data_IF_435718376536
#
_entry.id   IF_435718376536
#
_cell.length_a   1.000
_cell.length_b   1.000
_cell.length_c   1.000
_cell.angle_alpha   90.00
_cell.angle_beta   90.00
_cell.angle_gamma   90.00
#
_symmetry.space_group_name_H-M   'P 1'
#
loop_
_entity.id
_entity.type
_entity.pdbx_description
1 polymer ?
#
# COMPACT_ATOMS: atom_id res chain seq x y z
N UNK A 1 -49.82 -28.44 20.43
CA UNK A 1 -49.51 -27.57 18.68
C UNK A 1 -48.66 -26.79 18.80
N UNK A 2 -48.33 -26.44 19.77
CA UNK A 2 -47.11 -25.28 19.48
C UNK A 2 -45.75 -26.02 19.33
N UNK A 3 -45.61 -27.37 19.54
CA UNK A 3 -44.30 -28.24 19.83
C UNK A 3 -44.26 -28.67 18.36
N UNK A 4 -45.48 -29.11 17.38
CA UNK A 4 -45.32 -30.03 16.58
C UNK A 4 -45.05 -28.76 15.16
N UNK A 5 -45.97 -27.02 15.31
CA UNK A 5 -45.23 -26.52 14.52
C UNK A 5 -43.74 -25.31 14.46
N UNK A 6 -43.31 -25.76 15.65
CA UNK A 6 -42.09 -25.91 15.67
C UNK A 6 -40.71 -26.44 14.89
N UNK A 7 -41.31 -28.04 15.30
CA UNK A 7 -40.46 -28.64 14.57
C UNK A 7 -40.76 -29.08 12.97
N UNK A 8 -41.82 -28.72 12.16
CA UNK A 8 -41.42 -28.38 11.02
C UNK A 8 -41.18 -27.19 10.41
N UNK A 9 -41.12 -26.03 11.56
CA UNK A 9 -40.71 -24.79 10.89
C UNK A 9 -39.21 -25.33 10.63
N UNK A 10 -38.39 -25.58 11.52
CA UNK A 10 -37.06 -26.02 11.86
C UNK A 10 -36.38 -26.88 10.73
N UNK A 11 -37.71 -28.50 10.30
CA UNK A 11 -37.17 -29.06 9.77
C UNK A 11 -37.37 -28.68 7.85
N UNK A 12 -38.12 -27.49 7.76
CA UNK A 12 -38.57 -26.55 6.50
C UNK A 12 -37.41 -25.73 6.22
N UNK A 13 -37.09 -25.44 7.40
CA UNK A 13 -35.55 -23.85 6.80
C UNK A 13 -34.61 -24.91 6.67
N UNK A 14 -34.04 -25.99 7.48
CA UNK A 14 -33.05 -27.19 7.37
C UNK A 14 -32.86 -27.46 5.70
N UNK A 15 -33.86 -27.95 5.32
CA UNK A 15 -34.10 -28.14 4.12
C UNK A 15 -33.78 -26.82 2.86
N UNK A 16 -34.02 -26.29 3.59
CA UNK A 16 -34.15 -24.67 2.50
C UNK A 16 -32.83 -24.71 1.97
N UNK A 17 -32.17 -24.20 3.19
CA UNK A 17 -30.56 -24.09 3.98
C UNK A 17 -29.46 -25.23 2.85
N UNK A 18 -30.35 -26.68 3.20
CA UNK A 18 -28.98 -27.22 2.43
C UNK A 18 -29.34 -27.67 1.25
N UNK A 19 -30.95 -27.27 0.62
CA UNK A 19 -30.59 -27.06 -0.47
C UNK A 19 -29.93 -25.60 -1.88
N UNK A 20 -29.96 -24.68 -0.84
CA UNK A 20 -29.17 -24.08 -1.37
C UNK A 20 -27.49 -23.63 -0.86
N UNK A 21 -27.73 -24.39 -0.26
CA UNK A 21 -26.15 -25.11 -0.04
C UNK A 21 -25.04 -26.13 -1.08
N UNK A 22 -26.08 -26.70 -1.74
CA UNK A 22 -26.24 -28.11 -2.85
C UNK A 22 -25.96 -27.42 -4.02
N UNK A 23 -26.74 -26.43 -3.99
CA UNK A 23 -27.36 -25.29 -5.63
C UNK A 23 -25.85 -24.20 -5.90
N UNK A 24 -25.17 -23.90 -4.51
CA UNK A 24 -23.74 -23.03 -4.49
C UNK A 24 -22.78 -23.95 -4.39
N UNK A 25 -22.91 -25.39 -4.21
CA UNK A 25 -21.60 -26.07 -4.94
C UNK A 25 -21.65 -26.43 -6.30
N UNK A 26 -22.77 -27.22 -6.42
CA UNK A 26 -22.90 -27.47 -8.29
C UNK A 26 -22.50 -26.09 -9.11
N UNK A 27 -22.78 -25.17 -8.74
CA UNK A 27 -22.51 -23.51 -9.63
C UNK A 27 -21.15 -23.54 -9.54
N UNK A 28 -20.60 -23.55 -8.13
CA UNK A 28 -19.22 -23.48 -7.85
C UNK A 28 -18.07 -24.78 -8.54
N UNK A 29 -18.46 -25.79 -8.41
CA UNK A 29 -18.27 -27.06 -9.88
C UNK A 29 -18.01 -26.68 -11.02
N UNK A 30 -19.38 -25.79 -11.71
CA UNK A 30 -20.23 -25.74 -12.87
C UNK A 30 -19.11 -24.77 -13.47
N UNK A 31 -18.60 -23.60 -12.55
CA UNK A 31 -18.04 -22.27 -12.90
C UNK A 31 -16.63 -22.44 -13.41
N UNK A 32 -15.78 -23.81 -12.78
CA UNK A 32 -14.49 -24.58 -12.86
C UNK A 32 -14.45 -25.32 -13.88
N UNK A 33 -15.19 -25.42 -14.58
CA UNK A 33 -15.22 -26.23 -16.00
C UNK A 33 -16.13 -25.85 -17.80
N UNK A 34 -15.67 -24.45 -17.73
CA UNK A 34 -16.16 -24.03 -18.99
C UNK A 34 -14.85 -23.01 -18.80
N UNK A 35 -14.21 -23.07 -19.97
CA UNK A 35 -12.73 -22.37 -20.20
C UNK A 35 -12.06 -22.84 -21.17
N UNK A 36 -12.30 -24.28 -21.91
CA UNK A 36 -11.19 -24.67 -23.01
C UNK A 36 -10.95 -23.18 -24.23
N UNK A 37 -10.37 -22.31 -23.71
CA UNK A 37 -9.47 -21.62 -25.25
C UNK A 37 -8.72 -22.02 -25.24
N UNK A 38 -8.27 -22.47 -26.81
CA UNK A 38 -7.67 -22.79 -27.45
C UNK A 38 -6.49 -21.70 -27.29
N UNK A 39 -5.64 -22.28 -26.61
CA UNK A 39 -4.18 -21.39 -26.89
C UNK A 39 -3.73 -21.59 -28.16
N UNK A 40 -3.55 -20.36 -29.11
CA UNK A 40 -3.13 -19.85 -30.13
C UNK A 40 -1.66 -19.61 -29.86
N UNK A 41 -0.82 -20.83 -29.96
CA UNK A 41 0.83 -20.22 -30.00
C UNK A 41 0.76 -19.31 -30.75
N UNK A 42 0.32 -18.00 -31.10
CA UNK A 42 1.00 -17.08 -32.65
C UNK A 42 1.44 -16.06 -31.93
N UNK A 43 2.82 -16.32 -30.81
CA UNK A 43 4.14 -14.94 -31.12
C UNK A 43 5.01 -15.88 -30.83
N UNK A 44 5.87 -16.66 -32.09
CA UNK A 44 7.15 -17.28 -31.85
C UNK A 44 8.00 -16.00 -32.03
N UNK A 45 7.78 -14.69 -31.76
CA UNK A 45 9.04 -14.12 -31.12
C UNK A 45 9.67 -13.89 -30.12
N UNK A 46 10.70 -13.95 -29.71
CA UNK A 46 11.92 -14.27 -28.85
C UNK A 46 11.35 -14.88 -27.73
N UNK A 47 11.53 -16.28 -27.56
CA UNK A 47 12.16 -16.91 -26.33
C UNK A 47 13.50 -16.18 -25.91
N UNK A 48 14.26 -15.53 -26.10
CA UNK A 48 16.09 -15.28 -25.89
C UNK A 48 16.12 -14.07 -25.84
N UNK A 49 15.67 -12.91 -26.04
CA UNK A 49 15.59 -11.40 -25.32
C UNK A 49 15.00 -10.90 -24.19
N UNK A 50 16.03 -10.50 -23.44
CA UNK A 50 16.08 -9.61 -22.36
C UNK A 50 15.99 -10.68 -20.97
N UNK A 51 16.66 -12.27 -21.48
CA UNK A 51 16.36 -12.59 -20.29
C UNK A 51 18.29 -13.06 -19.62
N UNK A 52 18.42 -13.01 -18.30
CA UNK A 52 19.44 -13.41 -18.07
C UNK A 52 20.25 -14.93 -18.43
N UNK A 53 21.29 -14.51 -18.05
CA UNK A 53 22.31 -16.01 -17.79
C UNK A 53 23.19 -16.10 -17.11
N UNK A 54 24.41 -16.92 -17.23
CA UNK A 54 26.02 -16.78 -16.73
C UNK A 54 26.57 -17.65 -17.68
N UNK A 55 27.84 -16.78 -17.62
CA UNK A 55 29.17 -17.61 -18.16
C UNK A 55 29.04 -19.00 -18.01
N UNK A 56 29.49 -20.21 -18.54
CA UNK A 56 29.35 -21.88 -17.85
C UNK A 56 30.88 -21.69 -18.16
N UNK A 57 31.69 -21.15 -19.06
CA UNK A 57 33.40 -21.58 -19.16
C UNK A 57 34.07 -20.95 -18.37
N UNK A 58 35.24 -21.02 -18.28
CA UNK A 58 36.46 -20.68 -17.31
C UNK A 58 36.98 -19.15 -17.73
N UNK A 59 36.79 -19.14 -19.26
CA UNK A 59 37.57 -17.80 -19.69
C UNK A 59 36.77 -18.28 -21.06
N UNK A 60 35.96 -17.01 -21.59
CA UNK A 60 34.98 -16.84 -22.99
C UNK A 60 35.45 -15.48 -23.23
N UNK A 61 35.63 -15.32 -24.72
CA UNK A 61 36.19 -13.86 -25.44
C UNK A 61 34.29 -13.74 -26.23
N UNK A 62 34.74 -12.49 -25.62
CA UNK A 62 33.09 -11.59 -25.87
C UNK A 62 33.96 -11.37 -27.24
N UNK A 63 33.04 -10.74 -28.72
CA UNK A 63 33.43 -10.52 -30.12
C UNK A 63 32.59 -9.17 -30.32
N UNK A 64 33.26 -8.85 -31.55
CA UNK A 64 32.69 -7.46 -32.01
C UNK A 64 31.69 -7.81 -32.97
N UNK A 65 31.42 -8.91 -33.75
CA UNK A 65 30.33 -9.84 -34.06
C UNK A 65 30.56 -10.83 -34.20
N UNK A 66 29.61 -11.97 -34.47
CA UNK A 66 29.24 -13.38 -34.37
C UNK A 66 30.14 -13.65 -35.17
N UNK A 67 31.62 -14.03 -35.26
CA UNK A 67 32.85 -14.64 -35.94
C UNK A 67 33.61 -15.37 -34.82
N UNK A 68 33.93 -16.53 -34.54
CA UNK A 68 35.42 -17.07 -33.55
C UNK A 68 36.36 -17.36 -34.66
N UNK A 69 36.02 -17.13 -36.14
CA UNK A 69 37.02 -17.05 -36.87
C UNK A 69 38.39 -15.99 -37.01
N UNK A 70 37.76 -15.16 -36.81
CA UNK A 70 38.51 -13.84 -37.03
C UNK A 70 39.27 -13.26 -35.83
N UNK A 71 40.38 -13.48 -35.21
CA UNK A 71 40.84 -13.16 -34.17
C UNK A 71 40.74 -11.73 -33.65
N UNK A 72 41.18 -10.81 -34.31
CA UNK A 72 40.86 -9.34 -34.40
C UNK A 72 39.86 -8.84 -33.91
N UNK A 73 38.20 -9.78 -33.88
CA UNK A 73 37.11 -9.07 -33.42
C UNK A 73 36.61 -9.47 -31.91
N UNK A 74 37.93 -9.51 -30.72
CA UNK A 74 37.73 -9.75 -30.08
C UNK A 74 37.64 -8.13 -29.05
N UNK A 75 36.49 -8.29 -28.14
CA UNK A 75 36.26 -6.86 -27.51
C UNK A 75 36.87 -7.14 -26.32
N UNK A 76 36.98 -8.42 -25.54
CA UNK A 76 36.71 -8.51 -24.16
C UNK A 76 36.90 -10.17 -23.61
N UNK A 77 37.68 -10.17 -22.65
CA UNK A 77 37.25 -11.83 -22.41
C UNK A 77 36.38 -11.89 -20.59
N UNK A 78 35.56 -12.63 -20.69
CA UNK A 78 34.56 -12.66 -19.45
C UNK A 78 35.31 -14.26 -18.77
N UNK A 79 34.46 -14.23 -17.59
CA UNK A 79 35.13 -15.61 -16.91
C UNK A 79 33.86 -16.29 -16.11
N UNK A 80 33.79 -17.83 -15.77
CA UNK A 80 32.52 -18.12 -15.35
C UNK A 80 31.71 -17.34 -14.06
N UNK A 81 30.84 -17.42 -14.33
CA UNK A 81 29.68 -17.03 -13.43
C UNK A 81 29.60 -15.52 -13.82
N UNK A 82 30.17 -15.00 -14.65
CA UNK A 82 29.46 -13.48 -15.40
C UNK A 82 28.23 -13.12 -16.13
N UNK A 83 27.20 -12.54 -15.03
CA UNK A 83 26.38 -12.22 -15.44
C UNK A 83 26.25 -11.70 -16.63
N UNK A 84 25.09 -11.85 -17.59
CA UNK A 84 25.14 -11.34 -18.99
C UNK A 84 23.05 -11.45 -19.43
N UNK A 85 22.96 -10.17 -19.88
CA UNK A 85 21.73 -10.62 -20.35
C UNK A 85 21.88 -10.50 -21.90
N UNK A 86 20.51 -11.01 -22.67
CA UNK A 86 20.98 -11.47 -24.07
C UNK A 86 20.05 -10.65 -24.55
N UNK A 87 20.43 -10.01 -25.66
CA UNK A 87 19.32 -8.79 -26.67
C UNK A 87 19.29 -9.54 -27.91
N UNK A 88 19.78 -10.26 -28.24
CA UNK A 88 19.84 -11.09 -29.71
C UNK A 88 20.16 -12.78 -29.96
N UNK A 89 19.51 -13.36 -30.89
CA UNK A 89 20.13 -14.89 -30.78
C UNK A 89 20.54 -14.94 -32.27
N UNK A 90 21.67 -14.82 -32.64
CA UNK A 90 22.21 -15.06 -34.18
C UNK A 90 22.74 -16.46 -34.74
N UNK A 91 22.98 -16.65 -35.76
CA UNK A 91 23.74 -17.64 -36.55
C UNK A 91 25.01 -17.09 -36.97
N UNK A 92 26.33 -17.63 -37.06
CA UNK A 92 27.52 -17.20 -37.12
C UNK A 92 28.79 -18.31 -37.29
N UNK A 93 30.08 -17.94 -38.38
CA UNK A 93 31.09 -18.93 -37.85
C UNK A 93 31.50 -19.40 -36.58
N UNK A 94 31.97 -20.49 -36.24
CA UNK A 94 32.79 -20.96 -35.64
C UNK A 94 33.75 -21.65 -35.81
N UNK A 95 35.00 -22.05 -35.11
CA UNK A 95 35.91 -22.91 -35.43
C UNK A 95 35.87 -24.19 -35.89
N UNK A 96 34.92 -24.89 -34.91
CA UNK A 96 33.80 -26.18 -35.45
C UNK A 96 32.71 -25.67 -36.48
N UNK A 97 32.49 -24.84 -37.68
CA UNK A 97 31.91 -25.21 -38.45
C UNK A 97 30.71 -23.55 -38.09
N UNK A 98 29.18 -23.83 -38.44
CA UNK A 98 28.39 -22.75 -38.15
C UNK A 98 28.11 -23.09 -36.58
N UNK A 99 27.31 -21.84 -35.46
CA UNK A 99 26.77 -21.59 -34.52
C UNK A 99 25.80 -20.96 -34.10
N UNK A 100 25.31 -20.82 -32.93
CA UNK A 100 24.29 -19.84 -32.75
C UNK A 100 25.43 -18.85 -31.55
N UNK A 101 25.25 -17.64 -31.93
CA UNK A 101 25.57 -16.61 -30.73
C UNK A 101 24.27 -15.75 -29.90
N UNK A 102 24.79 -15.60 -28.79
CA UNK A 102 24.07 -14.23 -28.37
C UNK A 102 24.86 -13.35 -28.34
N UNK A 103 24.02 -11.90 -28.99
CA UNK A 103 24.44 -10.52 -28.35
C UNK A 103 24.12 -10.70 -26.83
N UNK A 104 25.05 -10.34 -26.11
CA UNK A 104 24.97 -9.82 -25.23
C UNK A 104 25.23 -8.54 -24.24
N UNK A 105 24.61 -7.96 -23.56
CA UNK A 105 24.90 -6.84 -22.56
C UNK A 105 25.21 -7.20 -20.98
N UNK A 106 26.41 -6.60 -20.51
CA UNK A 106 26.99 -7.40 -19.01
C UNK A 106 28.54 -5.74 -18.51
N UNK A 107 27.89 -6.22 -17.23
CA UNK A 107 29.23 -4.74 -16.84
C UNK A 107 30.76 -5.74 -16.28
N UNK A 108 31.56 -4.62 -16.78
CA UNK A 108 32.85 -5.11 -15.99
C UNK A 108 33.43 -4.51 -15.13
N UNK A 109 33.00 -4.08 -13.71
CA UNK A 109 33.09 -2.94 -12.95
C UNK A 109 32.18 -1.84 -12.97
N UNK A 110 32.22 -0.76 -13.67
CA UNK A 110 31.55 0.58 -14.11
C UNK A 110 31.48 0.57 -15.43
N UNK A 111 32.08 0.04 -16.68
CA UNK A 111 32.29 -0.43 -17.17
C UNK A 111 30.88 -1.25 -18.16
N UNK A 112 30.36 -0.91 -19.25
CA UNK A 112 29.47 -1.56 -19.54
C UNK A 112 29.80 -1.93 -21.49
N UNK A 113 29.86 -3.40 -21.39
CA UNK A 113 29.99 -4.04 -22.89
C UNK A 113 28.47 -4.48 -23.47
N UNK A 114 28.80 -4.47 -25.07
CA UNK A 114 28.10 -5.44 -25.76
C UNK A 114 28.98 -6.15 -26.38
N UNK A 115 28.47 -7.73 -27.16
CA UNK A 115 28.92 -7.91 -27.69
C UNK A 115 28.25 -9.53 -28.39
N UNK A 116 29.00 -10.29 -28.95
CA UNK A 116 28.49 -11.89 -29.45
C UNK A 116 29.64 -12.94 -28.46
N UNK A 117 28.96 -14.13 -27.94
CA UNK A 117 29.36 -14.84 -27.45
C UNK A 117 28.47 -16.26 -28.03
N UNK A 118 29.31 -17.56 -28.21
CA UNK A 118 28.80 -18.58 -28.61
C UNK A 118 27.87 -18.68 -27.56
N UNK A 119 26.75 -19.31 -28.18
CA UNK A 119 25.33 -19.79 -27.48
C UNK A 119 26.03 -20.84 -26.40
N UNK A 120 26.69 -21.76 -26.60
CA UNK A 120 26.91 -23.21 -25.70
C UNK A 120 27.70 -22.56 -24.33
N UNK A 121 28.57 -21.13 -24.21
CA UNK A 121 29.05 -20.84 -23.27
C UNK A 121 28.01 -20.24 -22.34
N UNK A 122 26.88 -19.94 -22.36
CA UNK A 122 25.94 -19.30 -21.58
C UNK A 122 24.64 -20.42 -21.28
N UNK A 123 24.86 -20.57 -19.62
CA UNK A 123 23.72 -21.22 -19.09
C UNK A 123 22.36 -19.95 -18.79
N UNK A 124 21.51 -20.16 -19.52
CA UNK A 124 20.33 -19.18 -18.93
C UNK A 124 19.56 -19.14 -17.88
N UNK A 125 19.62 -18.48 -17.49
CA UNK A 125 18.39 -18.42 -16.21
C UNK A 125 17.02 -19.33 -16.74
N UNK A 126 16.62 -20.20 -15.48
CA UNK A 126 15.22 -20.52 -16.07
C UNK A 126 14.04 -20.21 -15.97
N UNK A 127 13.36 -19.80 -17.53
CA UNK A 127 12.57 -18.89 -17.85
C UNK A 127 11.84 -18.59 -16.76
N UNK A 128 11.48 -17.29 -16.36
CA UNK A 128 10.33 -17.07 -15.33
C UNK A 128 9.26 -16.94 -16.05
N UNK A 129 8.60 -18.01 -15.66
CA UNK A 129 6.92 -18.75 -16.03
C UNK A 129 6.13 -17.77 -15.09
N UNK A 130 5.23 -16.83 -15.85
CA UNK A 130 4.18 -16.41 -15.18
C UNK A 130 3.65 -16.86 -14.33
N UNK A 131 3.65 -16.30 -12.82
CA UNK A 131 2.72 -16.89 -12.00
C UNK A 131 1.18 -16.96 -12.69
N UNK A 132 0.59 -18.21 -13.25
CA UNK A 132 -0.34 -18.35 -13.38
C UNK A 132 -1.69 -18.07 -12.72
N UNK A 133 -1.76 -18.32 -11.51
CA UNK A 133 -2.34 -17.56 -10.58
C UNK A 133 -2.95 -16.58 -10.11
N UNK A 134 -1.73 -15.64 -9.89
CA UNK A 134 -1.26 -14.63 -9.93
C UNK A 134 -1.76 -13.74 -11.14
N UNK A 135 -1.32 -13.55 -12.34
CA UNK A 135 -1.93 -13.64 -13.66
C UNK A 135 -3.42 -13.63 -13.75
N UNK A 136 -4.19 -14.74 -13.27
CA UNK A 136 -5.83 -15.11 -13.32
C UNK A 136 -6.60 -14.30 -11.93
N UNK A 137 -5.86 -13.91 -10.96
CA UNK A 137 -5.71 -12.79 -9.85
C UNK A 137 -5.92 -11.70 -10.70
N UNK A 138 -4.75 -10.89 -11.63
CA UNK A 138 -4.86 -9.72 -11.73
C UNK A 138 -6.06 -9.58 -13.30
N UNK A 139 -7.00 -10.96 -14.09
CA UNK A 139 -7.70 -10.69 -14.61
C UNK A 139 -8.94 -10.78 -14.19
N UNK A 140 -9.26 -11.66 -12.77
CA UNK A 140 -10.22 -11.22 -12.42
C UNK A 140 -10.78 -10.06 -11.71
N UNK A 141 -9.48 -9.49 -10.78
CA UNK A 141 -9.75 -8.16 -10.24
C UNK A 141 -9.48 -7.15 -11.68
N UNK A 142 -9.29 -7.55 -13.01
CA UNK A 142 -9.70 -6.78 -13.85
C UNK A 142 -8.66 -5.57 -14.09
N UNK A 143 -7.58 -5.54 -13.85
CA UNK A 143 -6.62 -4.29 -13.74
C UNK A 143 -6.13 -4.47 -15.62
N UNK A 144 -6.26 -3.37 -15.96
CA UNK A 144 -5.58 -3.08 -17.02
C UNK A 144 -3.99 -3.80 -17.32
N UNK A 145 -3.72 -3.52 -18.09
CA UNK A 145 -2.40 -4.37 -18.97
C UNK A 145 -1.43 -3.27 -18.43
N UNK A 146 -1.76 -1.74 -18.55
CA UNK A 146 -0.66 -0.92 -17.95
C UNK A 146 -0.36 -0.86 -16.13
N UNK A 147 -1.29 -1.75 -15.82
CA UNK A 147 -0.45 -1.92 -14.22
C UNK A 147 0.17 -3.50 -13.92
N UNK A 148 -0.27 -4.26 -14.75
CA UNK A 148 0.69 -5.51 -14.61
C UNK A 148 1.94 -5.84 -14.18
N UNK A 149 2.71 -5.03 -15.24
CA UNK A 149 4.24 -5.31 -14.94
C UNK A 149 4.70 -4.37 -13.82
N UNK A 150 4.11 -3.56 -12.72
CA UNK A 150 4.24 -3.32 -11.97
C UNK A 150 3.69 -3.71 -10.96
N UNK A 151 2.87 -4.79 -11.14
CA UNK A 151 2.12 -5.42 -10.11
C UNK A 151 3.14 -7.00 -9.79
N UNK A 152 3.04 -7.23 -10.82
CA UNK A 152 4.71 -8.18 -11.22
C UNK A 152 5.69 -8.16 -10.36
N UNK A 153 6.32 -7.29 -10.44
CA UNK A 153 7.59 -6.46 -9.69
C UNK A 153 7.44 -6.96 -8.16
N UNK A 154 5.95 -6.45 -7.85
CA UNK A 154 5.76 -6.32 -6.67
C UNK A 154 5.51 -8.09 -5.93
N UNK A 155 4.76 -8.67 -6.94
CA UNK A 155 4.31 -10.07 -6.01
C UNK A 155 5.51 -11.18 -6.14
N UNK A 156 6.68 -10.65 -7.18
CA UNK A 156 8.15 -11.28 -7.33
C UNK A 156 8.96 -10.83 -5.98
N UNK A 157 8.34 -9.75 -5.22
CA UNK A 157 9.14 -9.39 -4.22
C UNK A 157 8.25 -9.82 -2.56
N UNK A 158 7.03 -10.34 -2.70
CA UNK A 158 5.83 -9.91 -1.97
C UNK A 158 4.74 -11.22 -2.51
N UNK A 159 5.11 -12.62 -2.55
CA UNK A 159 4.39 -13.63 -3.31
C UNK A 159 3.03 -13.31 -2.27
N UNK A 160 2.90 -13.43 -1.11
CA UNK A 160 1.61 -13.62 -0.27
C UNK A 160 0.41 -12.27 -0.61
N UNK A 161 0.74 -11.14 -0.75
CA UNK A 161 -0.03 -9.86 -1.31
C UNK A 161 -0.89 -10.04 -1.91
N UNK A 162 -2.09 -9.49 -1.97
CA UNK A 162 -3.08 -9.41 -2.87
C UNK A 162 -3.78 -8.36 -2.91
N UNK A 163 -4.09 -8.00 -4.14
CA UNK A 163 -4.41 -6.97 -4.81
C UNK A 163 -5.65 -7.21 -5.39
N UNK A 164 -6.43 -5.74 -4.75
CA UNK A 164 -7.61 -5.82 -5.19
C UNK A 164 -7.91 -4.39 -5.96
N UNK A 165 -8.68 -4.16 -6.89
CA UNK A 165 -8.64 -3.54 -7.85
C UNK A 165 -10.03 -2.58 -7.02
N UNK A 166 -10.18 -1.18 -7.41
CA UNK A 166 -11.04 -0.07 -6.90
C UNK A 166 -11.31 0.08 -8.09
N UNK A 167 -12.40 -0.31 -8.43
CA UNK A 167 -13.30 0.61 -10.27
C UNK A 167 -13.96 1.75 -9.76
N UNK A 168 -13.52 2.93 -9.90
CA UNK A 168 -14.05 4.42 -9.40
C UNK A 168 -14.59 4.24 -10.27
N UNK A 169 -14.69 4.05 -11.58
CA UNK A 169 -15.68 4.44 -12.67
C UNK A 169 -15.31 5.76 -12.81
N UNK A 170 -14.54 6.84 -12.12
CA UNK A 170 -14.37 8.08 -12.54
C UNK A 170 -13.89 8.69 -13.94
N UNK A 171 -13.82 9.60 -14.62
CA UNK A 171 -13.25 10.24 -16.12
C UNK A 171 -12.08 11.03 -15.24
N UNK A 172 -10.66 10.37 -15.85
CA UNK A 172 -9.59 11.23 -15.82
C UNK A 172 -9.44 12.73 -15.59
N UNK A 173 -10.14 13.14 -16.87
CA UNK A 173 -9.92 14.54 -16.96
C UNK A 173 -10.35 15.37 -16.09
N UNK A 174 -11.99 14.64 -15.87
CA UNK A 174 -12.69 15.59 -14.59
C UNK A 174 -12.21 15.37 -12.82
N UNK A 175 -11.47 14.25 -13.10
CA UNK A 175 -10.71 14.50 -11.90
C UNK A 175 -9.21 15.05 -11.40
N UNK A 176 -8.62 15.23 -13.10
CA UNK A 176 -7.86 15.98 -12.91
C UNK A 176 -8.17 17.67 -12.70
N UNK A 177 -9.04 17.95 -13.21
CA UNK A 177 -9.80 19.31 -13.61
C UNK A 177 -10.34 19.75 -12.26
N UNK A 178 -10.86 18.56 -11.29
CA UNK A 178 -11.13 19.24 -10.06
C UNK A 178 -9.97 19.20 -9.33
N UNK A 179 -9.08 18.38 -9.15
CA UNK A 179 -7.46 18.46 -8.64
C UNK A 179 -6.98 20.00 -8.76
N UNK A 180 -7.08 20.28 -9.78
CA UNK A 180 -6.33 21.45 -10.03
C UNK A 180 -6.81 23.08 -10.10
N UNK A 181 -8.50 22.85 -9.97
CA UNK A 181 -9.09 24.36 -8.76
C UNK A 181 -8.16 24.92 -8.79
N UNK A 182 -8.08 26.43 -8.37
CA UNK A 182 -7.32 27.39 -7.63
C UNK A 182 -7.37 27.31 -5.94
N UNK A 183 -6.01 26.42 -5.18
CA UNK A 183 -6.27 26.58 -4.08
C UNK A 183 -6.40 25.25 -3.81
N UNK A 184 -6.80 24.07 -4.67
CA UNK A 184 -6.95 22.58 -3.62
C UNK A 184 -5.34 22.26 -3.89
N UNK A 185 -5.01 21.56 -5.16
CA UNK A 185 -3.26 21.41 -4.93
C UNK A 185 -1.90 22.31 -4.88
N UNK A 186 -1.24 22.03 -4.04
CA UNK A 186 -0.51 23.47 -3.33
C UNK A 186 0.22 23.18 -3.18
N UNK A 187 1.88 23.56 -3.60
CA UNK A 187 3.21 23.00 -3.72
C UNK A 187 4.14 24.47 -3.09
N UNK A 188 5.38 24.00 -2.56
CA UNK A 188 5.81 25.42 -1.61
C UNK A 188 6.83 26.02 -2.67
N UNK A 189 6.52 27.47 -2.39
CA UNK A 189 6.99 28.17 -3.26
C UNK A 189 8.88 27.95 -3.89
N UNK A 190 9.28 27.66 -2.79
CA UNK A 190 11.09 27.12 -2.74
C UNK A 190 11.56 25.84 -3.90
N UNK A 191 10.28 25.36 -4.17
CA UNK A 191 10.57 24.20 -5.03
C UNK A 191 10.63 24.68 -6.17
N UNK A 192 11.01 23.47 -7.38
CA UNK A 192 11.53 23.65 -9.00
C UNK A 192 10.21 24.14 -9.32
N UNK A 193 10.87 25.36 -10.16
CA UNK A 193 9.68 25.53 -10.96
C UNK A 193 8.59 24.88 -11.95
N UNK A 194 9.23 24.36 -12.30
CA UNK A 194 8.67 23.10 -13.22
C UNK A 194 7.30 22.15 -12.04
N UNK A 195 7.42 22.53 -10.80
CA UNK A 195 6.29 21.72 -9.80
C UNK A 195 5.00 23.12 -9.90
N UNK A 196 5.55 24.14 -10.20
CA UNK A 196 4.22 25.13 -10.23
C UNK A 196 3.53 25.47 -11.04
N UNK A 197 2.23 25.70 -11.09
CA UNK A 197 1.57 26.22 -12.54
C UNK A 197 1.86 27.44 -12.89
N UNK A 198 1.92 27.93 -14.53
CA UNK A 198 1.82 28.82 -15.12
C UNK A 198 1.21 29.68 -15.31
N UNK A 199 -0.20 29.16 -15.35
CA UNK A 199 -2.07 29.21 -15.54
C UNK A 199 -1.75 30.89 -15.20
N UNK A 200 -2.77 31.86 -15.57
CA UNK A 200 -2.90 33.26 -15.40
C UNK A 200 -4.25 33.01 -13.60
N UNK A 201 -4.86 32.38 -13.32
CA UNK A 201 -5.08 32.69 -11.86
C UNK A 201 -3.50 31.98 -10.86
N UNK A 202 -2.73 31.64 -11.18
CA UNK A 202 -1.52 30.90 -10.34
C UNK A 202 -0.30 31.72 -10.42
N UNK A 203 -0.04 32.05 -11.96
CA UNK A 203 1.11 33.18 -12.35
C UNK A 203 0.92 34.64 -12.79
N UNK A 204 1.58 35.40 -12.20
CA UNK A 204 1.64 36.40 -13.02
C UNK A 204 2.92 37.12 -13.51
N UNK A 205 2.79 37.58 -14.80
CA UNK A 205 3.80 37.43 -15.45
C UNK A 205 4.20 38.87 -15.97
N UNK A 206 3.12 39.74 -15.17
CA UNK A 206 3.75 41.18 -15.34
C UNK A 206 5.24 41.20 -13.88
N UNK A 207 4.93 40.79 -13.03
CA UNK A 207 5.91 40.63 -11.66
C UNK A 207 7.13 39.50 -11.64
N UNK A 208 6.58 38.44 -12.76
CA UNK A 208 7.23 37.35 -12.22
C UNK A 208 7.14 36.30 -11.44
N UNK A 209 6.27 35.91 -10.97
CA UNK A 209 6.06 35.65 -9.28
C UNK A 209 4.38 34.73 -8.94
N UNK A 210 4.73 33.67 -8.73
CA UNK A 210 3.39 33.02 -8.22
C UNK A 210 2.81 33.56 -7.01
N UNK A 211 1.26 33.29 -7.58
CA UNK A 211 0.58 33.86 -6.30
C UNK A 211 0.47 32.91 -5.44
N UNK A 212 0.65 32.71 -4.44
CA UNK A 212 0.15 32.63 -3.02
C UNK A 212 -0.81 32.15 -2.60
N UNK A 213 -1.34 30.58 -2.34
CA UNK A 213 -2.97 30.27 -1.97
C UNK A 213 -2.88 30.11 -0.44
N UNK A 214 -1.52 29.53 0.12
CA UNK A 214 -2.04 29.45 1.84
C UNK A 214 -0.81 29.69 2.20
N UNK A 215 -1.04 30.73 3.28
CA UNK A 215 0.28 31.88 4.07
C UNK A 215 0.57 32.26 2.72
N UNK A 216 1.67 32.54 2.61
CA UNK A 216 2.80 33.49 2.24
C UNK A 216 3.41 32.43 1.03
N UNK A 217 3.82 31.24 1.25
CA UNK A 217 4.61 30.02 0.69
C UNK A 217 4.33 29.22 -0.04
N UNK A 218 2.57 29.00 -0.20
CA UNK A 218 2.13 27.79 -1.19
C UNK A 218 1.64 28.36 -2.00
N UNK A 219 2.04 27.87 -3.41
CA UNK A 219 1.50 28.15 -4.34
C UNK A 219 1.15 27.03 -5.91
N UNK A 220 0.59 26.99 -6.27
CA UNK A 220 -0.56 26.07 -7.19
C UNK A 220 0.48 25.27 -7.60
N UNK A 221 1.09 23.89 -7.63
CA UNK A 221 1.01 22.97 -8.30
C UNK A 221 1.25 22.91 -9.79
N UNK A 222 2.32 22.28 -10.69
CA UNK A 222 1.29 22.06 -11.89
C UNK A 222 0.39 21.17 -12.24
N UNK A 223 -0.44 21.25 -13.62
CA UNK A 223 -1.34 20.66 -13.93
C UNK A 223 -0.22 18.81 -14.21
N UNK A 224 0.87 19.06 -14.77
CA UNK A 224 1.38 17.92 -15.02
C UNK A 224 1.88 16.87 -13.44
N UNK A 225 2.52 18.04 -12.84
CA UNK A 225 3.39 17.33 -11.29
C UNK A 225 1.76 16.94 -10.78
N UNK A 226 1.14 16.95 -10.54
CA UNK A 226 -0.85 16.64 -10.07
C UNK A 226 -1.32 15.39 -10.82
N UNK A 227 -1.00 15.55 -12.39
CA UNK A 227 -1.50 14.08 -12.87
C UNK A 227 -0.50 12.80 -12.34
N UNK A 228 0.74 13.02 -11.91
CA UNK A 228 1.67 12.34 -11.47
C UNK A 228 1.49 11.80 -10.43
N UNK A 229 1.29 12.31 -9.27
CA UNK A 229 0.71 11.84 -7.68
C UNK A 229 -0.77 11.15 -8.12
N UNK A 230 -1.86 11.63 -8.70
CA UNK A 230 -3.24 10.99 -9.25
C UNK A 230 -2.89 9.73 -9.99
N UNK A 231 -1.36 9.62 -10.51
CA UNK A 231 -1.49 8.30 -11.44
C UNK A 231 -1.39 7.03 -10.21
N UNK A 232 -2.05 6.38 -10.14
CA UNK A 232 -1.42 5.34 -9.20
C UNK A 232 -0.22 4.39 -9.60
N UNK A 233 0.59 4.17 -10.93
CA UNK A 233 0.97 3.58 -11.54
C UNK A 233 2.51 4.15 -10.89
N UNK A 234 2.35 5.52 -10.91
CA UNK A 234 3.43 6.06 -10.01
C UNK A 234 4.22 5.80 -9.19
N UNK A 235 3.25 5.21 -8.12
CA UNK A 235 3.15 4.84 -6.81
C UNK A 235 3.56 3.07 -6.58
N UNK A 236 3.39 2.51 -7.78
CA UNK A 236 3.23 0.75 -7.45
C UNK A 236 4.77 0.11 -7.63
N UNK A 237 5.49 0.40 -6.20
CA UNK A 237 7.22 0.05 -6.30
C UNK A 237 6.97 -0.04 -4.55
N UNK A 238 7.93 -0.98 -3.98
CA UNK A 238 8.16 -1.85 -2.73
C UNK A 238 8.43 -0.58 -1.55
N UNK A 239 8.19 0.77 -1.98
CA UNK A 239 8.51 1.69 -1.09
C UNK A 239 6.83 2.57 -0.99
N UNK A 240 5.90 2.72 -2.27
CA UNK A 240 5.16 3.46 -2.39
C UNK A 240 4.01 2.82 -1.75
N UNK A 241 3.76 1.52 -2.75
CA UNK A 241 2.62 0.74 -2.73
C UNK A 241 2.01 0.97 -1.40
N UNK A 242 2.22 0.85 -0.48
CA UNK A 242 1.69 1.17 0.80
C UNK A 242 0.88 2.22 1.06
N UNK A 243 0.95 3.06 0.01
CA UNK A 243 -0.42 4.58 0.15
C UNK A 243 -1.84 3.79 -0.23
N UNK A 244 -1.69 2.49 -0.94
CA UNK A 244 -2.99 1.51 -1.56
C UNK A 244 -3.25 0.66 -0.05
N UNK A 245 -2.28 0.59 0.78
CA UNK A 245 -2.92 -0.80 2.06
C UNK A 245 -4.26 -0.40 2.51
N UNK A 246 -5.28 -1.51 2.56
CA UNK A 246 -6.30 -1.37 2.95
C UNK A 246 -6.37 -0.83 4.42
N UNK A 247 -6.62 -0.22 4.91
CA UNK A 247 -6.91 0.44 6.25
C UNK A 247 -7.90 -0.19 7.02
N UNK A 248 -8.63 -0.43 6.79
CA UNK A 248 -9.89 -1.48 6.98
C UNK A 248 -9.46 -2.52 8.12
N UNK A 249 -9.90 -3.17 9.13
CA UNK A 249 -9.97 -4.35 9.86
C UNK A 249 -9.91 -5.66 9.30
N UNK A 250 -9.11 -6.79 9.14
CA UNK A 250 -9.30 -7.63 8.70
C UNK A 250 -8.27 -8.65 9.32
N UNK A 251 -9.53 -9.15 10.43
CA UNK A 251 -8.95 -10.43 11.18
C UNK A 251 -8.16 -12.13 10.70
N UNK A 252 -8.10 -12.05 9.59
CA UNK A 252 -7.34 -12.62 8.72
C UNK A 252 -6.03 -12.47 8.81
N UNK A 253 -5.10 -11.14 8.46
CA UNK A 253 -4.20 -10.47 8.62
C UNK A 253 -3.73 -9.78 9.62
N UNK A 254 -4.78 -9.61 10.45
CA UNK A 254 -4.14 -8.78 11.54
C UNK A 254 -3.94 -9.14 12.39
N UNK A 255 -2.79 -9.32 13.65
CA UNK A 255 -2.31 -10.20 14.64
C UNK A 255 -2.02 -8.89 15.68
N UNK A 256 -1.93 -10.09 17.07
CA UNK A 256 -1.72 -9.64 18.29
C UNK A 256 -0.24 -8.94 17.83
N UNK A 257 0.87 -9.61 17.68
CA UNK A 257 1.99 -9.83 17.14
C UNK A 257 2.44 -8.66 16.44
N UNK A 258 1.86 -8.63 15.08
CA UNK A 258 1.90 -7.19 14.60
C UNK A 258 1.57 -6.00 15.13
N UNK A 259 0.71 -6.05 15.76
CA UNK A 259 0.61 -4.74 16.90
C UNK A 259 2.11 -4.71 17.97
N UNK A 260 1.89 -5.98 18.29
CA UNK A 260 3.27 -5.55 19.30
C UNK A 260 4.51 -5.46 18.45
N UNK A 261 4.98 -5.29 17.11
CA UNK A 261 6.31 -5.48 16.40
C UNK A 261 5.89 -3.72 16.09
N UNK A 262 5.03 -3.27 15.60
CA UNK A 262 4.82 -1.68 15.62
C UNK A 262 4.53 -1.00 16.96
N UNK A 263 4.43 -1.47 17.95
CA UNK A 263 4.74 -0.48 19.44
C UNK A 263 5.92 -0.75 19.71
N UNK A 264 7.06 -1.47 19.42
CA UNK A 264 8.33 -2.05 19.55
C UNK A 264 9.20 -0.77 19.96
N UNK A 265 9.67 -0.22 20.66
CA UNK A 265 10.46 0.84 21.12
C UNK A 265 9.76 1.60 21.48
N UNK A 266 8.76 2.04 21.86
CA UNK A 266 8.04 2.96 22.56
C UNK A 266 7.30 2.94 24.02
N UNK A 267 6.61 3.68 24.33
CA UNK A 267 6.34 3.50 25.81
C UNK A 267 5.15 2.29 26.16
N UNK A 268 4.44 2.28 24.90
CA UNK A 268 3.31 0.96 24.42
C UNK A 268 3.71 -0.23 24.59
N UNK A 269 5.03 -0.54 24.40
CA UNK A 269 5.76 -1.50 23.57
C UNK A 269 5.74 -2.73 24.74
N UNK A 270 6.37 -3.50 24.42
CA UNK A 270 6.92 -4.31 25.35
C UNK A 270 6.01 -4.96 26.41
N UNK A 271 4.89 -5.23 26.09
CA UNK A 271 3.53 -5.34 26.85
C UNK A 271 3.27 -4.74 28.12
N UNK A 272 3.57 -3.62 27.78
CA UNK A 272 2.90 -2.34 28.93
C UNK A 272 1.30 -2.65 29.01
N UNK A 273 1.04 -2.40 30.17
CA UNK A 273 -0.73 -2.47 30.33
C UNK A 273 -1.13 -0.98 30.72
N UNK A 274 -2.60 -1.35 30.61
CA UNK A 274 -3.59 -0.37 31.54
C UNK A 274 -4.42 -1.29 31.87
N UNK A 275 -4.56 -0.60 33.33
CA UNK A 275 -5.48 -0.71 34.30
C UNK A 275 -7.09 0.29 34.10
N UNK A 276 -8.29 -0.25 33.51
CA UNK A 276 -9.55 0.24 33.38
C UNK A 276 -10.96 -0.31 34.25
N UNK A 277 -11.94 0.03 34.16
CA UNK A 277 -13.18 -0.18 34.69
C UNK A 277 -13.55 -0.61 33.35
N UNK A 278 -13.60 -1.81 33.41
CA UNK A 278 -14.72 -2.92 31.92
C UNK A 278 -16.10 -1.90 32.58
N UNK A 279 -16.42 -1.50 30.80
CA UNK A 279 -17.72 -0.84 30.71
C UNK A 279 -18.87 -1.45 31.02
N UNK A 280 -19.06 -2.66 31.05
CA UNK A 280 -20.39 -3.40 30.50
C UNK A 280 -20.24 -3.99 32.30
N UNK A 281 -19.66 -4.09 33.03
CA UNK A 281 -19.26 -4.78 34.25
C UNK A 281 -18.97 -3.76 35.39
N UNK A 282 -18.19 -2.86 35.05
CA UNK A 282 -17.78 -1.61 35.96
C UNK A 282 -16.44 -2.63 36.56
N UNK A 283 -15.99 -3.48 36.74
CA UNK A 283 -14.85 -4.38 37.57
C UNK A 283 -13.75 -3.94 36.68
N UNK A 284 -12.77 -3.64 37.39
CA UNK A 284 -11.32 -3.31 37.05
C UNK A 284 -10.73 -4.81 35.54
N UNK A 285 -10.13 -4.16 34.60
CA UNK A 285 -9.73 -4.89 33.68
C UNK A 285 -8.32 -4.43 33.72
N UNK A 286 -7.18 -5.43 33.13
CA UNK A 286 -6.42 -4.94 33.25
C UNK A 286 -5.72 -5.54 31.13
N UNK A 287 -5.53 -4.43 30.35
CA UNK A 287 -5.07 -5.02 28.91
C UNK A 287 -4.03 -4.51 28.85
N UNK A 288 -3.01 -4.96 27.63
CA UNK A 288 -1.60 -4.72 27.47
C UNK A 288 -2.17 -3.64 25.99
N UNK A 289 -1.34 -2.48 25.65
CA UNK A 289 -1.65 -1.52 24.59
C UNK A 289 -2.16 -2.82 23.45
N UNK A 290 -1.33 -3.34 23.34
CA UNK A 290 -1.37 -3.93 21.66
C UNK A 290 -2.83 -4.76 21.71
N UNK A 291 -3.47 -5.47 22.82
CA UNK A 291 -4.75 -5.63 23.47
C UNK A 291 -5.97 -4.47 22.89
N UNK A 292 -5.31 -3.77 23.64
CA UNK A 292 -6.33 -2.59 23.37
C UNK A 292 -6.37 -2.23 21.88
N UNK A 293 -5.37 -1.70 20.94
CA UNK A 293 -5.62 -1.76 19.41
C UNK A 293 -6.41 -2.84 18.71
N UNK A 294 -6.59 -4.08 19.18
CA UNK A 294 -7.00 -4.79 18.84
C UNK A 294 -8.58 -5.19 19.08
N UNK A 295 -8.95 -4.29 19.82
CA UNK A 295 -10.30 -4.21 20.87
C UNK A 295 -10.81 -2.90 19.55
N UNK A 296 -9.75 -1.78 19.79
CA UNK A 296 -10.36 -1.19 19.27
C UNK A 296 -10.70 -1.15 17.43
N UNK A 297 -9.90 -2.11 17.10
CA UNK A 297 -9.99 -2.49 15.91
C UNK A 297 -11.31 -3.12 15.36
N UNK A 298 -11.52 -4.18 16.63
CA UNK A 298 -12.90 -4.82 16.48
C UNK A 298 -13.98 -4.02 16.21
N UNK A 299 -14.01 -3.13 17.80
CA UNK A 299 -15.16 -2.20 17.37
C UNK A 299 -15.06 -0.98 16.29
N UNK A 300 -13.85 -0.49 15.98
CA UNK A 300 -13.83 0.66 14.87
C UNK A 300 -13.92 0.38 13.41
N UNK A 301 -13.92 -0.94 13.31
CA UNK A 301 -13.73 -1.42 11.84
C UNK A 301 -12.22 -0.78 11.45
N UNK A 302 -11.42 -0.49 12.13
CA UNK A 302 -9.97 0.50 11.41
C UNK A 302 -8.96 -0.78 11.47
N UNK A 303 -8.09 -0.59 10.65
CA UNK A 303 -7.08 -1.87 10.91
C UNK A 303 -6.17 -1.30 12.04
N UNK A 304 -5.89 -2.26 12.89
CA UNK A 304 -5.03 -1.81 14.25
C UNK A 304 -3.56 -1.35 13.89
N UNK A 305 -3.25 -2.21 13.11
CA UNK A 305 -1.98 -1.37 12.27
C UNK A 305 -1.57 -0.16 12.10
N UNK A 306 -2.72 0.48 11.60
CA UNK A 306 -3.25 1.78 11.16
C UNK A 306 -3.42 2.36 12.39
N UNK A 307 -4.11 2.02 13.29
CA UNK A 307 -4.55 2.72 14.68
C UNK A 307 -3.07 2.58 15.91
N UNK A 308 -2.22 1.75 15.91
CA UNK A 308 -1.10 1.42 16.45
C UNK A 308 0.20 2.85 15.80
N UNK A 309 0.33 2.58 14.60
CA UNK A 309 1.37 3.75 14.00
C UNK A 309 0.96 4.97 13.83
N UNK A 310 -0.61 5.26 13.86
CA UNK A 310 -0.66 6.71 14.14
C UNK A 310 -0.54 6.75 15.39
N UNK A 311 -0.96 6.22 16.97
CA UNK A 311 -0.54 6.69 17.76
C UNK A 311 1.05 6.68 18.20
N UNK A 312 1.69 5.73 17.88
CA UNK A 312 3.52 5.64 17.55
C UNK A 312 3.79 6.65 17.07
N UNK A 313 3.67 7.29 16.22
CA UNK A 313 3.88 8.69 15.07
C UNK A 313 3.49 9.94 15.93
N UNK A 314 2.37 10.18 16.49
CA UNK A 314 2.04 11.14 17.64
C UNK A 314 2.43 11.51 18.68
N UNK A 315 2.58 10.14 19.53
CA UNK A 315 2.98 10.47 20.96
C UNK A 315 3.64 9.28 21.24
N UNK A 316 4.39 8.39 20.17
CA UNK A 316 5.16 7.40 20.87
C UNK A 316 6.64 8.02 21.78
N UNK A 317 6.82 9.22 21.59
CA UNK A 317 7.73 9.52 22.60
C UNK A 317 7.06 9.88 24.56
N UNK A 318 5.57 9.32 23.98
CA UNK A 318 5.39 9.29 25.83
C UNK A 318 5.47 10.33 26.54
N UNK A 319 5.79 11.54 26.46
CA UNK A 319 5.89 12.76 27.29
C UNK A 319 4.53 13.93 26.66
N UNK A 320 3.88 13.92 25.63
CA UNK A 320 2.95 14.33 25.68
C UNK A 320 1.89 14.59 26.51
N UNK A 321 1.51 16.25 27.00
CA UNK A 321 0.80 16.21 28.09
C UNK A 321 -0.83 15.78 27.69
N UNK A 322 -1.44 15.43 25.98
CA UNK A 322 -2.32 14.26 26.13
C UNK A 322 -2.16 13.31 26.05
N UNK A 323 -1.51 13.00 26.93
CA UNK A 323 -1.48 11.26 27.25
C UNK A 323 -0.97 10.88 28.42
N UNK A 324 -0.66 11.96 29.18
CA UNK A 324 -0.01 11.57 30.79
C UNK A 324 -1.28 11.64 32.14
N UNK A 325 -2.38 12.19 31.17
CA UNK A 325 -3.64 12.68 32.62
C UNK A 325 -2.63 13.86 33.26
N UNK A 326 -2.00 14.34 33.36
CA UNK A 326 -1.64 15.50 34.21
C UNK A 326 -1.78 16.81 33.76
N UNK A 327 -1.88 16.73 32.75
CA UNK A 327 -2.25 18.40 32.33
C UNK A 327 -2.90 18.96 32.27
N UNK A 328 -2.76 20.20 33.15
CA UNK A 328 -4.01 21.14 33.48
C UNK A 328 -3.95 22.28 32.43
N UNK A 329 -5.52 22.24 32.41
CA UNK A 329 -7.03 22.08 33.35
C UNK A 329 -7.76 21.00 33.48
N UNK A 330 -6.91 19.81 32.39
CA UNK A 330 -8.07 18.74 32.04
C UNK A 330 -7.09 17.51 32.25
N UNK A 331 -6.49 17.55 33.69
CA UNK A 331 -6.32 16.52 34.31
C UNK A 331 -6.95 15.32 34.64
N UNK A 332 -6.84 14.20 34.36
CA UNK A 332 -7.84 12.24 34.34
C UNK A 332 -7.74 12.66 32.40
N UNK A 333 -7.73 13.29 31.45
CA UNK A 333 -8.28 13.04 30.28
C UNK A 333 -6.92 12.97 29.61
N UNK A 334 -7.16 11.91 28.31
CA UNK A 334 -6.50 11.19 27.54
C UNK A 334 -6.57 11.57 25.98
N UNK A 335 -6.17 12.06 25.00
CA UNK A 335 -6.35 11.83 23.50
C UNK A 335 -4.95 11.30 22.78
N UNK A 336 -5.02 9.87 22.42
CA UNK A 336 -4.23 9.64 21.99
C UNK A 336 -3.69 9.82 20.62
N UNK A 337 -4.54 10.12 19.87
CA UNK A 337 -4.81 10.71 18.53
C UNK A 337 -4.83 12.18 18.25
N UNK A 338 -4.59 12.90 18.83
CA UNK A 338 -4.40 14.81 18.53
C UNK A 338 -6.42 15.08 18.55
N UNK A 339 -7.41 14.24 18.25
CA UNK A 339 -8.28 14.21 18.09
C UNK A 339 -8.98 16.28 18.50
N UNK A 340 -9.37 17.17 17.23
CA UNK A 340 -9.53 18.49 17.91
C UNK A 340 -7.64 19.19 18.28
N UNK A 341 -6.89 18.85 18.36
CA UNK A 341 -5.64 19.27 18.54
C UNK A 341 -5.56 20.46 17.77
N UNK A 342 -6.31 21.47 17.74
CA UNK A 342 -6.27 22.56 16.76
C UNK A 342 -4.75 23.66 17.01
N UNK A 343 -4.21 24.19 15.99
CA UNK A 343 -3.01 25.22 15.88
C UNK A 343 -3.36 26.62 17.00
N UNK A 344 -2.64 26.63 17.63
CA UNK A 344 -3.05 28.04 18.85
C UNK A 344 -1.85 28.63 19.30
N UNK A 345 -1.73 30.30 19.63
CA UNK A 345 -1.15 31.13 19.62
C UNK A 345 -0.79 30.86 21.18
N UNK A 346 -1.42 29.77 21.91
CA UNK A 346 -0.61 29.75 23.32
C UNK A 346 -0.20 28.65 23.75
N UNK A 347 1.10 28.78 24.40
CA UNK A 347 1.77 27.60 24.44
C UNK A 347 1.41 26.50 25.11
N UNK A 348 1.65 25.32 24.35
CA UNK A 348 0.51 23.98 24.55
C UNK A 348 -0.84 24.09 24.15
N UNK A 349 -1.44 25.03 23.60
CA UNK A 349 -2.72 25.32 23.13
C UNK A 349 -3.56 24.06 22.49
N UNK A 350 -2.48 23.80 21.55
CA UNK A 350 -3.00 22.85 20.40
C UNK A 350 -3.50 21.55 21.36
N UNK A 351 -2.67 21.04 22.25
CA UNK A 351 -2.78 19.57 23.64
C UNK A 351 -3.76 20.41 24.18
N UNK A 352 -4.07 21.33 24.86
CA UNK A 352 -5.06 21.68 25.61
C UNK A 352 -6.30 21.41 24.71
N UNK A 353 -6.60 21.87 23.56
CA UNK A 353 -7.85 22.33 22.75
C UNK A 353 -7.99 20.58 22.41
N UNK A 354 -7.29 19.74 22.16
CA UNK A 354 -7.52 18.01 22.16
C UNK A 354 -7.98 17.61 23.35
N UNK A 355 -7.59 18.11 24.60
CA UNK A 355 -7.66 17.31 26.12
C UNK A 355 -9.46 18.08 25.88
N UNK A 356 -9.40 19.66 25.83
CA UNK A 356 -11.22 19.60 25.84
C UNK A 356 -11.94 19.26 25.50
N UNK A 357 -11.85 18.67 23.95
CA UNK A 357 -12.50 17.64 23.26
C UNK A 357 -12.55 16.27 24.20
N UNK A 358 -11.79 15.58 24.68
CA UNK A 358 -11.43 14.63 25.13
C UNK A 358 -12.37 14.63 26.50
N UNK A 359 -12.80 15.62 27.13
CA UNK A 359 -13.75 16.23 28.25
C UNK A 359 -15.13 16.09 27.68
N UNK A 360 -15.27 17.06 27.05
CA UNK A 360 -16.45 17.43 26.28
C UNK A 360 -17.06 17.21 25.00
N UNK A 361 -16.64 16.62 24.40
CA UNK A 361 -17.09 16.13 23.40
C UNK A 361 -16.22 16.86 21.97
N UNK A 362 -16.81 16.76 20.91
CA UNK A 362 -16.18 17.13 19.36
C UNK A 362 -16.35 19.06 19.58
N UNK A 363 -17.79 19.32 19.82
CA UNK A 363 -18.31 20.25 20.18
C UNK A 363 -18.12 21.14 21.05
N UNK A 364 -17.54 21.01 22.25
CA UNK A 364 -16.61 21.36 23.22
C UNK A 364 -17.26 22.11 24.09
N UNK A 365 -18.13 21.67 24.57
CA UNK A 365 -19.50 21.93 25.61
C UNK A 365 -19.57 21.01 26.48
N UNK A 366 -20.11 21.62 27.39
CA UNK A 366 -20.77 20.91 29.01
C UNK A 366 -21.62 20.46 28.66
N UNK A 367 -21.19 18.67 28.75
CA UNK A 367 -22.95 17.44 28.51
C UNK A 367 -22.62 16.39 27.18
N UNK A 368 -22.75 15.57 27.48
CA UNK A 368 -21.33 14.70 26.35
C UNK A 368 -23.49 13.79 26.02
N UNK A 369 -23.14 14.17 24.30
CA UNK A 369 -24.91 13.84 23.81
C UNK A 369 -24.81 12.32 23.45
N UNK A 370 -26.11 11.62 23.25
CA UNK A 370 -26.15 9.94 22.72
C UNK A 370 -25.58 9.92 21.40
N UNK A 371 -25.21 11.08 20.67
CA UNK A 371 -24.50 11.07 19.30
C UNK A 371 -22.57 10.69 19.39
N UNK A 372 -22.68 11.31 21.19
CA UNK A 372 -21.41 11.18 21.22
C UNK A 372 -20.65 10.30 22.15
N UNK A 373 -21.68 9.78 22.66
CA UNK A 373 -21.33 8.46 23.64
C UNK A 373 -21.00 7.57 22.84
N UNK A 374 -21.38 7.31 21.49
CA UNK A 374 -20.95 6.54 20.63
C UNK A 374 -19.04 6.15 20.27
N UNK A 375 -18.80 7.66 20.52
CA UNK A 375 -17.18 7.76 20.96
C UNK A 375 -16.07 7.15 22.13
N UNK A 376 -17.13 7.20 23.16
CA UNK A 376 -17.01 6.87 24.08
C UNK A 376 -16.32 8.16 25.02
N UNK A 377 -16.59 9.33 24.82
CA UNK A 377 -16.43 10.84 25.47
C UNK A 377 -17.35 10.22 27.40
N UNK A 378 -16.70 11.13 28.21
CA UNK A 378 -15.43 11.96 27.96
C UNK A 378 -14.64 10.54 28.47
N UNK A 379 -13.18 10.90 27.75
CA UNK A 379 -11.95 9.91 27.49
C UNK A 379 -10.95 9.71 28.66
N UNK A 380 -11.53 9.73 30.04
CA UNK A 380 -11.26 9.57 31.00
C UNK A 380 -9.77 8.54 31.71
N UNK A 381 -9.75 7.78 30.68
CA UNK A 381 -8.83 6.80 30.92
C UNK A 381 -7.75 6.60 28.94
N UNK A 382 -6.89 6.00 29.22
CA UNK A 382 -6.58 5.43 27.76
C UNK A 382 -6.59 4.43 27.45
N UNK A 383 -7.51 3.46 27.85
CA UNK A 383 -8.53 2.71 26.97
C UNK A 383 -9.88 3.25 26.62
N UNK A 384 -10.63 3.88 26.86
CA UNK A 384 -11.62 4.83 26.79
C UNK A 384 -11.47 6.03 25.21
N UNK A 385 -10.31 6.77 25.38
CA UNK A 385 -9.20 7.03 24.54
C UNK A 385 -8.77 6.32 23.20
N UNK A 386 -8.72 6.00 22.97
CA UNK A 386 -7.81 4.58 21.77
C UNK A 386 -9.05 4.09 21.75
N UNK A 387 -9.80 3.52 22.29
CA UNK A 387 -10.79 2.97 21.36
C UNK A 387 -12.30 4.01 20.71
N UNK A 388 -12.20 5.03 21.72
CA UNK A 388 -13.40 6.21 21.61
C UNK A 388 -12.72 7.14 20.11
N UNK A 389 -11.26 7.00 20.07
CA UNK A 389 -11.13 8.08 18.94
C UNK A 389 -10.71 6.92 17.81
N UNK A 390 -10.46 5.82 17.84
CA UNK A 390 -10.80 4.38 16.52
C UNK A 390 -12.03 4.99 16.45
N UNK A 391 -12.92 4.67 16.97
CA UNK A 391 -14.17 4.48 16.83
C UNK A 391 -14.73 6.38 15.98
N UNK A 392 -14.35 6.99 16.22
CA UNK A 392 -14.44 8.17 15.53
C UNK A 392 -13.82 8.32 14.17
N UNK A 393 -12.59 8.10 14.32
CA UNK A 393 -11.91 8.08 12.99
C UNK A 393 -12.50 7.20 11.83
N UNK A 394 -12.22 5.85 12.28
CA UNK A 394 -13.44 4.90 11.35
C UNK A 394 -14.44 5.24 10.61
N UNK A 395 -15.55 6.24 11.72
CA UNK A 395 -16.78 6.25 11.35
C UNK A 395 -16.80 8.27 10.24
N UNK A 396 -15.21 8.93 10.15
CA UNK A 396 -15.17 9.92 9.14
C UNK A 396 -14.41 9.41 8.24
N UNK A 397 -13.79 8.68 8.17
CA UNK A 397 -12.48 8.30 7.16
C UNK A 397 -13.10 6.66 6.55
N UNK A 398 -12.79 5.80 6.91
CA UNK A 398 -12.59 4.39 7.21
C UNK A 398 -14.33 3.85 6.22
N UNK A 399 -14.85 4.21 7.90
CA UNK A 399 -16.42 3.28 6.55
C UNK A 399 -17.55 4.23 5.72
N UNK A 400 -16.82 5.40 5.47
CA UNK A 400 -17.22 6.55 4.07
C UNK A 400 -16.50 5.65 2.69
N UNK A 401 -15.72 5.30 2.99
CA UNK A 401 -15.10 4.54 1.64
C UNK A 401 -13.47 4.99 1.42
N UNK A 402 -12.76 6.06 2.37
CA UNK A 402 -11.99 5.49 2.20
C UNK A 402 -10.69 5.30 2.96
N UNK A 403 -10.47 3.68 2.57
CA UNK A 403 -10.16 3.00 3.46
C UNK A 403 -8.10 3.03 2.96
N UNK A 404 -7.72 3.56 2.42
CA UNK A 404 -6.61 3.79 1.65
C UNK A 404 -5.90 5.08 2.02
N UNK A 405 -4.77 5.50 2.27
CA UNK A 405 -4.03 6.92 2.13
C UNK A 405 -3.85 7.08 0.69
N UNK A 406 -4.02 6.73 -0.32
CA UNK A 406 -4.46 7.15 -1.63
C UNK A 406 -5.62 7.41 -1.65
#
# INVERSE_FOLDING_TARGET
MLLLLHHEFTHHLHNKLLRLLTVLLIVILAVGQIGIFSFNPGIAADEFTNRTGKINASSVNVRSTPNSTIDTNKVVTVNLNQVVTILERVSGPTSTGTGYWYKIRFSLGSTVYEGYVVERYVTLDPPTLPDLSFEEQLTQQKFPESYKPYLRALHTQNPTWIFHSVQTNLDWKTVLDNQTIPGRSLVQNQFNDNFKSLEPEAYDWFTNKWKPYDGSSWVMASRQLVSYYLDPRSMLDSTRVYMFENLSFNPAVHTIEGVKAILQGCFMGNDKTVTFPDLKTGAERTLTYAQIFMEAAQVSGVSPYHLASRVRQEVGGGTSGSITGTQAPYEGYYNYFNIGASASTTPGGAVLNGLEVAKHGTDRKPGITEAEQVFLFPWTDPYLSIVGGSIWLGSRYIDVGQNTLY
#
